data_IF_574133116812
#
_entry.id   IF_574133116812
#
_cell.length_a   1.000
_cell.length_b   1.000
_cell.length_c   1.000
_cell.angle_alpha   90.00
_cell.angle_beta   90.00
_cell.angle_gamma   90.00
#
_symmetry.space_group_name_H-M   'P 1'
#
loop_
_entity.id
_entity.type
_entity.pdbx_description
1 polymer ?
#
# COMPACT_ATOMS: atom_id res chain seq x y z
N UNK A 1 14.82 -8.97 -3.56
CA UNK A 1 13.55 -8.17 -4.11
C UNK A 1 13.52 -6.22 -3.25
N UNK A 2 13.35 -5.61 -3.31
CA UNK A 2 13.14 -4.30 -2.86
C UNK A 2 11.46 -4.63 -2.04
N UNK A 3 11.50 -4.00 -0.99
CA UNK A 3 10.16 -3.29 -0.78
C UNK A 3 9.66 -1.49 -0.64
N UNK A 4 8.80 -1.18 -1.74
CA UNK A 4 8.42 0.34 -1.72
C UNK A 4 7.24 0.51 -0.61
N UNK A 5 7.67 1.76 -0.13
CA UNK A 5 6.04 2.01 1.13
C UNK A 5 6.20 3.72 0.37
N UNK A 6 4.89 3.63 0.10
CA UNK A 6 4.67 4.71 -0.64
C UNK A 6 4.20 6.29 0.77
N UNK A 7 5.15 6.47 1.58
CA UNK A 7 4.11 7.88 2.61
C UNK A 7 4.21 9.30 1.93
N UNK A 8 4.51 9.81 0.67
CA UNK A 8 4.23 11.12 0.40
C UNK A 8 3.10 12.65 0.74
N UNK A 9 2.00 11.69 0.71
CA UNK A 9 0.67 12.07 1.05
C UNK A 9 0.33 12.81 1.93
N UNK A 10 -0.68 13.85 1.63
CA UNK A 10 -1.08 15.35 2.66
C UNK A 10 -1.92 15.39 3.91
N UNK A 11 -2.58 13.98 3.87
CA UNK A 11 -3.09 13.53 5.14
C UNK A 11 -4.06 14.41 5.08
N UNK A 12 -5.11 15.27 3.85
CA UNK A 12 -6.09 16.18 4.44
C UNK A 12 -7.18 15.94 4.92
N UNK A 13 -7.39 14.49 5.04
CA UNK A 13 -9.03 14.26 5.92
C UNK A 13 -8.19 13.59 7.39
N UNK A 14 -7.71 13.79 7.94
CA UNK A 14 -6.31 13.78 9.20
C UNK A 14 -6.57 14.81 10.02
N UNK A 15 -6.80 16.51 9.27
CA UNK A 15 -6.54 17.40 10.10
C UNK A 15 -7.41 17.69 11.39
N UNK A 16 -7.59 18.19 12.69
CA UNK A 16 -6.00 18.84 12.51
C UNK A 16 -4.87 18.42 12.79
N UNK A 17 -4.55 16.98 13.11
CA UNK A 17 -3.13 16.22 13.33
C UNK A 17 -1.86 16.50 12.82
N UNK A 18 -2.35 16.54 11.21
CA UNK A 18 -1.58 16.43 10.14
C UNK A 18 -1.08 17.48 9.70
N UNK A 19 -1.65 19.15 9.93
CA UNK A 19 -1.24 20.79 9.81
C UNK A 19 0.10 20.05 10.72
N UNK A 20 0.72 19.09 11.56
CA UNK A 20 2.09 19.61 12.13
C UNK A 20 2.88 18.46 12.04
N UNK A 21 2.37 16.77 11.80
CA UNK A 21 2.82 15.51 11.99
C UNK A 21 2.19 15.25 10.80
N UNK A 22 3.41 14.43 9.79
CA UNK A 22 3.06 13.69 8.61
C UNK A 22 2.05 12.16 8.56
N UNK A 23 1.31 12.20 7.93
CA UNK A 23 0.14 10.66 8.40
C UNK A 23 1.02 9.72 8.86
N UNK A 24 1.97 9.11 7.58
CA UNK A 24 2.21 7.99 8.74
C UNK A 24 3.14 7.95 10.11
N UNK A 25 3.64 9.09 10.34
CA UNK A 25 4.32 9.84 11.85
C UNK A 25 3.52 9.73 12.87
N UNK A 26 2.21 9.61 12.85
CA UNK A 26 1.13 9.57 13.64
C UNK A 26 1.05 8.53 14.31
N UNK A 27 1.41 9.06 15.88
CA UNK A 27 1.74 7.90 17.20
C UNK A 27 0.57 7.23 17.57
N UNK A 28 0.90 6.43 17.37
CA UNK A 28 0.25 4.83 17.94
C UNK A 28 1.12 4.10 18.76
N UNK A 29 0.51 3.86 20.38
CA UNK A 29 1.21 3.00 21.31
C UNK A 29 2.17 3.29 21.34
N UNK A 30 3.37 4.51 21.23
CA UNK A 30 4.56 4.97 21.78
C UNK A 30 5.66 4.53 20.25
N UNK A 31 5.01 4.42 19.14
CA UNK A 31 5.16 4.47 17.92
C UNK A 31 4.52 5.18 16.71
N UNK A 32 5.33 5.50 15.85
CA UNK A 32 4.62 5.96 14.82
C UNK A 32 4.00 4.84 13.73
N UNK A 33 3.02 5.31 13.01
CA UNK A 33 2.22 4.24 12.31
C UNK A 33 2.91 3.24 11.13
N UNK A 34 4.02 4.36 10.96
CA UNK A 34 5.35 3.90 9.65
C UNK A 34 6.07 2.27 10.29
N UNK A 35 6.09 2.85 11.47
CA UNK A 35 7.23 1.71 12.12
C UNK A 35 6.64 0.26 12.26
N UNK A 36 5.21 0.11 12.61
CA UNK A 36 4.44 -1.22 12.33
C UNK A 36 4.81 -1.81 10.97
N UNK A 37 4.20 -0.53 10.04
CA UNK A 37 4.36 -1.26 8.77
C UNK A 37 5.82 -1.52 8.41
N UNK A 38 7.10 -1.31 8.85
CA UNK A 38 8.16 -1.36 8.47
C UNK A 38 8.64 -2.60 9.12
N UNK A 39 7.96 -2.95 10.24
CA UNK A 39 8.17 -4.14 11.32
C UNK A 39 7.56 -5.25 10.31
N UNK A 40 6.20 -5.27 9.82
CA UNK A 40 5.81 -6.02 9.04
C UNK A 40 6.68 -6.59 7.84
N UNK A 41 7.19 -5.40 7.03
CA UNK A 41 8.17 -5.71 5.84
C UNK A 41 9.63 -6.53 6.31
N UNK A 42 10.23 -6.32 7.77
CA UNK A 42 11.23 -6.96 8.34
C UNK A 42 10.79 -8.38 8.62
N UNK A 43 9.33 -8.72 8.94
CA UNK A 43 8.58 -10.10 9.47
C UNK A 43 8.73 -10.64 8.35
N UNK A 44 8.20 -10.14 7.25
CA UNK A 44 8.28 -11.16 5.78
C UNK A 44 9.21 -10.97 5.09
N UNK A 45 10.86 -10.60 5.70
CA UNK A 45 11.92 -10.84 5.63
C UNK A 45 12.81 -9.93 4.39
N UNK A 46 12.15 -8.77 4.09
CA UNK A 46 12.53 -7.49 3.44
C UNK A 46 13.67 -6.51 4.19
N UNK A 47 14.54 -6.58 3.51
CA UNK A 47 15.73 -5.86 4.69
C UNK A 47 16.19 -4.26 3.65
N UNK A 48 15.84 -4.28 2.18
CA UNK A 48 15.84 -3.14 1.37
C UNK A 48 14.92 -2.32 1.18
N UNK A 49 14.61 -1.70 1.54
CA UNK A 49 13.11 -0.38 1.48
C UNK A 49 13.36 1.29 1.05
N UNK A 50 12.76 1.29 0.25
CA UNK A 50 12.20 2.55 -0.84
C UNK A 50 11.34 2.92 0.00
N UNK A 51 11.32 4.37 1.03
CA UNK A 51 10.07 5.24 1.22
C UNK A 51 10.23 6.38 0.12
N UNK A 52 9.16 5.99 -0.42
CA UNK A 52 8.23 7.53 -0.85
C UNK A 52 7.69 8.30 -0.07
N UNK A 53 8.63 9.04 0.01
CA UNK A 53 8.40 10.81 0.62
C UNK A 53 8.33 11.88 0.19
N UNK A 54 7.12 13.06 0.66
CA UNK A 54 6.76 13.96 0.19
C UNK A 54 6.68 14.98 1.49
N UNK A 55 5.34 15.33 1.97
CA UNK A 55 4.97 16.18 2.28
C UNK A 55 5.14 15.74 4.24
N UNK A 56 6.05 16.95 4.36
CA UNK A 56 7.00 16.79 6.08
C UNK A 56 7.93 15.45 6.02
N UNK A 57 8.87 15.52 4.93
CA UNK A 57 9.30 14.40 4.77
C UNK A 57 10.85 14.35 5.92
N UNK A 58 10.79 15.61 6.39
CA UNK A 58 12.22 15.48 7.18
C UNK A 58 12.12 14.55 8.35
N UNK A 59 10.48 14.40 8.82
CA UNK A 59 10.05 14.14 9.97
C UNK A 59 9.68 12.36 9.89
N UNK A 60 9.78 11.56 8.93
CA UNK A 60 10.37 10.31 8.26
C UNK A 60 11.84 10.13 8.27
N UNK A 61 12.76 10.84 7.68
CA UNK A 61 13.66 10.99 7.39
C UNK A 61 14.77 11.33 8.96
N UNK A 62 14.29 11.78 9.38
CA UNK A 62 15.14 12.14 10.84
C UNK A 62 14.84 10.71 11.49
N UNK A 63 13.50 10.41 11.76
CA UNK A 63 13.23 9.40 12.54
C UNK A 63 13.63 7.94 12.60
N UNK A 64 13.66 7.94 10.80
CA UNK A 64 14.29 6.05 10.57
C UNK A 64 15.95 6.16 9.98
N UNK A 65 16.24 7.72 9.45
CA UNK A 65 17.97 7.51 9.08
C UNK A 65 17.99 6.78 7.78
N UNK A 66 19.08 6.13 8.14
CA UNK A 66 19.33 5.09 6.99
C UNK A 66 18.64 3.53 7.81
N UNK A 67 17.80 3.02 8.54
CA UNK A 67 17.36 2.40 8.40
C UNK A 67 17.91 1.11 9.52
N UNK A 68 19.51 1.57 9.83
CA UNK A 68 20.25 0.16 11.20
C UNK A 68 19.67 -0.09 12.19
N UNK A 69 18.74 1.24 12.83
CA UNK A 69 18.17 0.56 14.16
C UNK A 69 17.09 -0.51 13.83
N UNK A 70 16.97 -0.83 12.68
CA UNK A 70 16.40 -1.91 12.03
C UNK A 70 16.35 -2.69 11.78
N UNK A 71 17.54 -3.01 11.31
CA UNK A 71 18.73 -3.93 10.68
C UNK A 71 18.19 -3.99 9.14
N UNK A 72 17.38 -2.84 8.69
CA UNK A 72 17.43 -2.09 7.16
C UNK A 72 18.24 -1.41 6.71
N UNK A 73 18.71 -1.32 4.82
CA UNK A 73 19.00 -0.46 4.18
C UNK A 73 17.72 0.44 3.90
N UNK A 74 17.32 2.29 4.17
CA UNK A 74 16.33 2.20 3.34
C UNK A 74 16.73 3.79 2.26
N UNK A 75 16.22 3.93 1.31
CA UNK A 75 16.60 4.59 0.32
C UNK A 75 15.09 5.34 0.60
N UNK A 76 15.69 6.67 0.44
CA UNK A 76 14.34 7.93 0.11
C UNK A 76 14.14 8.38 -1.45
N UNK A 77 12.80 8.13 -2.13
CA UNK A 77 12.50 9.24 -2.71
C UNK A 77 11.98 9.84 -2.48
N UNK A 78 11.96 11.23 -3.47
CA UNK A 78 11.19 12.37 -2.84
C UNK A 78 10.32 12.52 -3.86
N UNK A 79 8.62 12.50 -3.64
CA UNK A 79 7.42 13.02 -4.55
C UNK A 79 7.06 14.61 -4.36
N UNK A 80 7.91 15.24 -5.12
CA UNK A 80 7.42 17.13 -5.14
C UNK A 80 6.23 17.16 -5.36
N UNK A 81 5.56 16.20 -6.64
CA UNK A 81 4.50 16.61 -7.24
C UNK A 81 3.37 15.37 -6.87
N UNK A 82 2.30 15.57 -5.41
CA UNK A 82 1.92 14.75 -5.24
C UNK A 82 0.58 14.62 -6.31
N UNK A 83 0.97 13.97 -7.27
CA UNK A 83 0.17 13.49 -8.57
C UNK A 83 -0.41 11.95 -8.49
N UNK A 84 -0.70 11.13 -7.38
CA UNK A 84 -0.99 10.09 -7.29
C UNK A 84 -0.10 9.15 -7.23
N UNK A 85 -0.94 7.98 -6.46
CA UNK A 85 -0.23 6.71 -6.42
C UNK A 85 1.00 5.87 -7.02
N UNK A 86 0.28 6.19 -8.71
CA UNK A 86 1.41 5.58 -9.66
C UNK A 86 2.35 6.72 -9.65
N UNK A 87 2.22 7.59 -9.79
CA UNK A 87 3.03 9.13 -9.92
C UNK A 87 4.26 8.93 -8.82
N UNK A 88 3.67 8.43 -7.45
CA UNK A 88 4.59 7.53 -6.61
C UNK A 88 5.75 7.01 -6.67
N UNK A 89 5.57 5.87 -7.29
CA UNK A 89 6.14 4.02 -8.25
C UNK A 89 6.49 4.76 -9.10
N UNK A 90 6.48 5.50 -10.16
CA UNK A 90 6.93 6.18 -10.96
C UNK A 90 8.80 6.40 -10.79
N UNK A 91 8.89 7.10 -9.76
CA UNK A 91 9.98 7.48 -9.36
C UNK A 91 11.08 6.23 -8.87
N UNK A 92 10.50 5.18 -8.77
CA UNK A 92 11.03 4.32 -8.38
C UNK A 92 11.90 2.95 -8.86
N UNK A 93 11.40 3.52 -10.63
CA UNK A 93 11.77 2.52 -11.62
C UNK A 93 13.20 2.40 -11.45
N UNK A 94 14.12 3.30 -11.49
CA UNK A 94 15.75 3.13 -11.41
C UNK A 94 15.65 2.41 -10.67
N UNK A 95 15.58 2.84 -9.27
CA UNK A 95 16.59 2.25 -8.32
C UNK A 95 15.40 0.57 -7.86
N UNK A 96 15.17 0.05 -8.69
CA UNK A 96 14.57 -1.31 -8.65
C UNK A 96 15.06 -2.03 -9.73
N UNK A 97 16.48 -3.20 -9.12
CA UNK A 97 17.36 -3.87 -9.78
C UNK A 97 16.42 -5.04 -10.36
N UNK A 98 15.92 -5.69 -9.68
CA UNK A 98 15.16 -7.13 -9.96
C UNK A 98 13.79 -6.66 -10.55
N UNK A 99 13.70 -7.81 -11.30
CA UNK A 99 12.22 -7.85 -12.27
C UNK A 99 10.93 -7.77 -11.38
N UNK A 100 10.73 -8.07 -10.34
CA UNK A 100 9.65 -7.84 -9.34
C UNK A 100 10.54 -6.64 -7.82
N UNK A 101 8.61 -5.96 -7.42
CA UNK A 101 9.20 -5.39 -6.06
C UNK A 101 7.97 -5.57 -5.42
N UNK A 102 8.25 -5.90 -3.84
CA UNK A 102 6.72 -5.82 -3.13
C UNK A 102 6.11 -3.98 -3.48
N UNK A 103 5.21 -3.58 -3.00
CA UNK A 103 4.62 -2.66 -2.62
C UNK A 103 3.63 -2.54 -1.51
N UNK A 104 3.89 -1.39 -0.94
CA UNK A 104 2.88 -1.34 0.65
C UNK A 104 2.60 0.45 0.55
N UNK A 105 1.01 0.37 0.50
CA UNK A 105 0.61 2.15 0.94
C UNK A 105 1.17 2.52 2.94
N UNK A 106 1.74 3.29 2.93
CA UNK A 106 2.52 3.68 3.95
C UNK A 106 0.80 4.15 5.17
N UNK A 107 -0.26 4.28 5.09
CA UNK A 107 -1.35 4.84 5.88
C UNK A 107 -2.13 3.26 5.71
N UNK A 108 -1.72 2.27 5.73
CA UNK A 108 -2.43 0.57 5.88
C UNK A 108 -1.63 0.18 6.64
N UNK A 109 -2.17 -0.99 7.71
CA UNK A 109 -1.38 -2.03 8.45
C UNK A 109 -1.97 -2.90 8.22
N UNK A 110 -1.21 -4.54 8.11
CA UNK A 110 -2.48 -5.36 7.87
C UNK A 110 -1.33 -6.52 9.04
N UNK A 111 -1.97 -7.63 9.10
CA UNK A 111 -1.10 -8.49 10.35
C UNK A 111 0.01 -9.38 9.23
N UNK A 112 1.02 -8.66 10.32
CA UNK A 112 2.53 -9.10 9.78
C UNK A 112 2.98 -11.01 8.89
N UNK A 113 1.38 -11.57 8.99
CA UNK A 113 1.75 -12.96 8.22
C UNK A 113 1.05 -12.60 6.92
N UNK A 114 0.57 -11.74 7.10
CA UNK A 114 -0.30 -11.36 5.91
C UNK A 114 0.95 -10.69 4.68
N UNK A 115 1.81 -10.06 4.86
CA UNK A 115 2.89 -9.84 3.93
C UNK A 115 3.77 -10.72 3.74
N UNK A 116 4.01 -11.58 4.52
CA UNK A 116 4.60 -12.86 4.23
C UNK A 116 4.15 -13.66 3.84
N UNK A 117 2.76 -14.05 3.80
CA UNK A 117 1.87 -14.87 3.25
C UNK A 117 1.73 -14.20 1.65
N UNK A 118 1.95 -13.10 1.22
CA UNK A 118 1.78 -12.60 -0.15
C UNK A 118 2.99 -12.58 -1.01
N UNK A 119 4.26 -12.72 0.05
CA UNK A 119 5.76 -12.71 -0.74
C UNK A 119 5.75 -14.32 -0.54
N UNK A 120 5.03 -14.91 -0.16
CA UNK A 120 5.54 -16.56 -0.34
C UNK A 120 4.94 -17.01 -1.31
N UNK A 121 3.30 -16.86 -1.60
CA UNK A 121 2.88 -16.88 -2.68
C UNK A 121 3.32 -16.52 -4.03
N UNK A 122 3.95 -14.91 -4.23
CA UNK A 122 5.11 -14.97 -4.99
C UNK A 122 6.14 -15.81 -5.20
N UNK A 123 6.98 -16.83 -4.10
CA UNK A 123 7.95 -17.46 -4.13
C UNK A 123 7.45 -18.61 -5.03
N UNK A 124 6.49 -19.55 -4.40
CA UNK A 124 6.04 -20.91 -4.81
C UNK A 124 5.06 -20.77 -6.00
N UNK A 125 4.21 -20.14 -6.01
CA UNK A 125 3.16 -19.44 -7.16
C UNK A 125 3.67 -18.73 -8.71
N UNK A 126 3.69 -19.06 -10.06
CA UNK A 126 4.58 -17.93 -11.03
C UNK A 126 3.54 -16.85 -11.50
N UNK A 127 3.54 -15.54 -10.62
CA UNK A 127 2.80 -14.67 -10.72
C UNK A 127 3.60 -13.58 -10.91
N UNK A 128 3.31 -13.13 -11.76
CA UNK A 128 3.74 -11.49 -12.09
C UNK A 128 3.30 -10.39 -11.46
N UNK A 129 2.08 -10.41 -11.05
CA UNK A 129 1.07 -9.14 -10.30
C UNK A 129 0.18 -10.35 -9.05
N UNK A 130 0.49 -9.73 -8.08
CA UNK A 130 -0.14 -9.80 -6.45
C UNK A 130 -0.79 -8.67 -6.26
N UNK A 131 -2.46 -8.96 -5.90
CA UNK A 131 -2.78 -7.93 -5.38
C UNK A 131 -3.72 -8.17 -3.91
N UNK A 132 -3.30 -7.90 -2.76
CA UNK A 132 -4.03 -8.03 -1.44
C UNK A 132 -5.39 -7.52 -1.69
N UNK A 133 -6.53 -8.35 -1.50
CA UNK A 133 -7.63 -7.33 -0.67
C UNK A 133 -8.17 -7.59 0.16
N UNK A 134 -9.15 -7.29 1.11
CA UNK A 134 -9.76 -7.14 2.66
C UNK A 134 -10.90 -7.57 2.11
N UNK A 135 -11.93 -8.34 2.72
CA UNK A 135 -13.37 -7.95 3.11
C UNK A 135 -13.91 -6.42 3.57
N UNK A 136 -14.83 -6.13 3.11
CA UNK A 136 -15.78 -5.01 3.49
C UNK A 136 -17.24 -5.40 3.04
N UNK A 137 -18.07 -4.82 3.76
CA UNK A 137 -19.80 -4.50 3.60
C UNK A 137 -20.03 -3.81 2.11
N UNK A 138 -18.90 -2.93 2.38
CA UNK A 138 -19.31 -1.97 1.08
C UNK A 138 -18.14 -1.00 0.22
N UNK A 139 -17.42 -1.26 -0.47
CA UNK A 139 -16.10 -1.29 -1.20
C UNK A 139 -15.92 0.17 -1.93
N UNK A 140 -17.31 0.92 -1.36
CA UNK A 140 -17.42 2.56 -2.28
C UNK A 140 -15.83 3.47 -1.71
N UNK A 141 -15.29 3.48 -0.60
CA UNK A 141 -14.27 4.43 -0.33
C UNK A 141 -12.74 3.96 -0.81
N UNK A 142 -12.41 2.66 -1.96
CA UNK A 142 -11.35 2.41 -2.42
C UNK A 142 -11.48 1.90 -3.56
N UNK A 143 -10.34 0.91 -3.91
CA UNK A 143 -11.04 -0.03 -5.17
C UNK A 143 -11.66 -1.08 -4.79
N UNK A 144 -13.18 -1.32 -5.66
CA UNK A 144 -13.32 -2.69 -5.17
C UNK A 144 -12.80 -3.67 -6.38
N UNK A 145 -12.90 -4.50 -5.77
CA UNK A 145 -11.70 -6.00 -6.73
C UNK A 145 -12.97 -6.77 -7.03
N UNK A 146 -12.69 -7.17 -8.17
CA UNK A 146 -13.90 -8.31 -8.68
C UNK A 146 -12.44 -9.40 -9.19
N UNK A 147 -13.04 -10.89 -9.50
CA UNK A 147 -12.70 -11.65 -9.14
C UNK A 147 -13.36 -13.37 -9.63
N UNK A 148 -12.75 -13.77 -10.63
CA UNK A 148 -12.67 -15.01 -10.77
C UNK A 148 -12.10 -15.99 -10.24
N UNK A 149 -12.59 -16.90 -9.16
CA UNK A 149 -11.60 -17.61 -8.12
C UNK A 149 -10.57 -16.83 -7.92
N UNK A 150 -9.34 -16.75 -7.94
CA UNK A 150 -8.59 -16.06 -7.30
C UNK A 150 -7.32 -15.21 -8.79
N UNK A 151 -8.47 -14.97 -9.37
CA UNK A 151 -7.66 -14.15 -10.83
C UNK A 151 -8.63 -12.36 -10.50
N UNK A 152 -8.20 -11.84 -10.74
CA UNK A 152 -8.85 -10.22 -10.53
C UNK A 152 -9.07 -10.03 -12.34
N UNK A 153 -10.60 -10.19 -12.00
CA UNK A 153 -10.88 -9.74 -13.35
C UNK A 153 -11.20 -8.54 -13.59
N UNK A 154 -11.62 -7.86 -12.86
CA UNK A 154 -12.02 -5.73 -12.94
C UNK A 154 -11.62 -4.98 -11.46
N UNK A 155 -11.11 -4.24 -11.33
CA UNK A 155 -11.13 -3.02 -10.13
C UNK A 155 -12.16 -1.97 -10.64
N UNK A 156 -12.66 -1.30 -9.99
CA UNK A 156 -13.17 -0.26 -10.06
C UNK A 156 -13.15 0.86 -8.74
N UNK A 157 -12.28 1.82 -9.43
CA UNK A 157 -12.05 2.80 -7.77
C UNK A 157 -13.08 3.60 -7.45
N UNK A 158 -13.43 3.67 -6.03
CA UNK A 158 -14.65 4.22 -5.89
C UNK A 158 -15.78 4.10 -6.38
N UNK A 159 -16.32 3.08 -6.40
CA UNK A 159 -17.50 3.06 -7.05
C UNK A 159 -19.16 3.62 -6.12
N UNK A 160 -19.83 3.87 -6.57
CA UNK A 160 -21.01 4.65 -5.97
C UNK A 160 -21.20 3.51 -4.43
N UNK A 161 -22.01 4.41 -3.71
CA UNK A 161 -22.26 3.53 -2.50
C UNK A 161 -23.26 2.96 -2.73
N UNK A 162 -23.34 0.96 -2.08
CA UNK A 162 -23.97 0.47 -2.47
C UNK A 162 -24.10 -0.16 -4.12
N UNK A 163 -22.99 -0.20 -5.05
CA UNK A 163 -23.51 -0.18 -5.94
C UNK A 163 -22.36 -1.28 -6.35
N UNK A 164 -21.39 -1.68 -5.43
CA UNK A 164 -20.20 -2.97 -5.93
C UNK A 164 -20.93 -4.17 -5.85
N UNK A 165 -20.59 -5.13 -6.67
CA UNK A 165 -21.21 -6.45 -7.02
C UNK A 165 -20.47 -7.47 -5.95
N UNK A 166 -18.83 -7.20 -5.10
CA UNK A 166 -18.09 -7.62 -4.35
C UNK A 166 -18.20 -6.97 -2.85
N UNK A 167 -17.84 -7.78 -2.60
CA UNK A 167 -17.20 -7.37 -1.19
C UNK A 167 -16.00 -6.86 -0.63
N UNK A 168 -14.79 -7.24 -1.32
CA UNK A 168 -13.40 -7.29 -1.36
C UNK A 168 -13.15 -5.76 -1.92
N UNK A 169 -11.92 -5.18 -1.58
CA UNK A 169 -11.33 -3.94 -1.59
C UNK A 169 -9.86 -4.12 -1.69
N UNK A 170 -9.33 -3.06 -2.79
CA UNK A 170 -7.99 -3.38 -2.33
C UNK A 170 -6.97 -3.03 -1.48
N UNK A 171 -6.47 -3.75 -1.17
CA UNK A 171 -5.74 -3.11 0.53
C UNK A 171 -4.23 -2.28 0.55
N UNK A 172 -3.70 -2.13 -0.88
CA UNK A 172 -2.44 -1.23 -1.17
C UNK A 172 -1.63 -2.09 -0.41
N UNK A 173 -1.89 -3.59 -1.15
CA UNK A 173 -0.55 -4.33 -0.30
C UNK A 173 -0.28 -5.10 -2.25
N UNK A 174 0.90 -5.06 -2.30
CA UNK A 174 1.10 -5.49 -4.19
C UNK A 174 2.47 -6.19 -4.18
N UNK A 175 2.98 -7.36 -5.13
CA UNK A 175 3.49 -7.30 -5.67
C UNK A 175 3.59 -7.24 -7.15
N UNK A 176 4.58 -7.19 -8.12
CA UNK A 176 4.61 -6.49 -9.29
C UNK A 176 5.88 -6.60 -10.18
N UNK A 177 5.51 -7.15 -11.19
CA UNK A 177 6.77 -6.68 -12.14
C UNK A 177 6.86 -5.10 -12.79
N UNK A 178 8.20 -5.47 -13.16
CA UNK A 178 8.39 -3.64 -13.60
C UNK A 178 7.39 -3.72 -14.74
N UNK A 179 7.38 -4.25 -15.77
CA UNK A 179 5.87 -4.05 -16.72
C UNK A 179 4.90 -3.15 -16.50
N UNK A 180 4.58 -2.91 -14.91
CA UNK A 180 3.60 -2.30 -14.80
C UNK A 180 4.05 -0.62 -14.76
N UNK A 181 5.59 0.08 -14.81
CA UNK A 181 6.29 1.01 -15.08
C UNK A 181 5.86 1.57 -16.44
N UNK A 182 5.61 0.83 -17.96
CA UNK A 182 5.45 0.78 -18.92
C UNK A 182 3.72 1.37 -19.34
N UNK A 183 2.58 0.61 -18.27
CA UNK A 183 1.22 1.34 -18.54
C UNK A 183 1.32 2.51 -17.67
N UNK A 184 2.17 2.60 -16.26
CA UNK A 184 2.03 3.84 -15.65
C UNK A 184 2.59 5.72 -16.35
N UNK A 185 3.52 4.85 -17.74
CA UNK A 185 3.83 5.90 -17.82
C UNK A 185 3.35 6.54 -19.09
N UNK A 186 2.13 5.88 -19.91
CA UNK A 186 1.27 5.74 -20.72
C UNK A 186 -0.28 6.27 -20.22
N UNK A 187 -0.67 5.91 -18.79
CA UNK A 187 -1.67 6.27 -18.34
C UNK A 187 -2.37 7.73 -18.36
N UNK A 188 -3.38 8.09 -18.52
CA UNK A 188 -3.53 9.39 -18.31
C UNK A 188 -4.35 9.17 -17.10
N UNK A 189 -3.91 10.88 -16.63
CA UNK A 189 -4.35 11.27 -14.87
C UNK A 189 -5.85 10.94 -14.71
N UNK A 190 -6.72 10.20 -13.83
CA UNK A 190 -7.86 10.46 -13.66
C UNK A 190 -8.58 11.80 -13.55
N UNK A 191 -10.07 11.94 -13.40
CA UNK A 191 -10.88 13.31 -12.96
C UNK A 191 -9.93 14.07 -11.61
N UNK A 192 -9.41 13.60 -11.17
CA UNK A 192 -8.42 14.21 -10.17
C UNK A 192 -7.29 14.90 -10.23
N UNK A 193 -7.17 14.18 -11.67
CA UNK A 193 -5.65 14.74 -11.92
C UNK A 193 -4.47 13.98 -11.11
N UNK A 194 -4.81 12.25 -10.80
CA UNK A 194 -3.88 11.55 -10.07
C UNK A 194 -3.85 10.32 -11.04
N UNK A 195 -2.33 9.87 -11.66
CA UNK A 195 -2.20 8.43 -11.67
C UNK A 195 -2.43 7.25 -11.17
N UNK A 196 -2.80 6.52 -10.54
CA UNK A 196 -3.67 5.75 -10.09
C UNK A 196 -2.75 4.29 -9.93
N UNK A 197 -2.41 3.72 -9.07
CA UNK A 197 -2.11 2.56 -9.10
C UNK A 197 -3.23 1.29 -9.96
N UNK A 198 -4.10 1.49 -9.13
CA UNK A 198 -5.22 0.69 -9.35
C UNK A 198 -5.78 0.93 -10.83
N UNK A 199 -5.70 2.18 -11.45
CA UNK A 199 -5.75 1.75 -12.41
C UNK A 199 -4.95 1.35 -13.71
N UNK A 200 -3.81 1.66 -13.43
CA UNK A 200 -2.38 0.79 -14.04
C UNK A 200 -2.67 -0.93 -14.45
N UNK A 201 -3.30 -0.98 -13.03
CA UNK A 201 -3.35 -2.62 -12.68
C UNK A 201 -4.49 -2.89 -13.85
N UNK A 202 -5.28 -2.66 -13.79
CA UNK A 202 -6.96 -2.59 -14.76
C UNK A 202 -6.59 -2.50 -15.72
N UNK A 203 -5.61 -1.37 -16.77
CA UNK A 203 -5.19 -1.64 -18.05
C UNK A 203 -4.63 -2.37 -18.52
N UNK A 204 -3.69 -2.88 -17.46
CA UNK A 204 -2.62 -4.57 -17.50
C UNK A 204 -3.85 -5.47 -18.03
N UNK A 205 -4.38 -5.60 -17.30
CA UNK A 205 -5.45 -6.67 -17.24
C UNK A 205 -6.10 -6.51 -18.46
N UNK A 206 -6.95 -5.70 -18.92
CA UNK A 206 -7.65 -5.12 -20.20
C UNK A 206 -6.59 -5.47 -21.22
N UNK A 207 -5.16 -4.71 -21.36
CA UNK A 207 -5.35 -4.21 -22.54
C UNK A 207 -3.62 -5.47 -22.93
N UNK A 208 -3.11 -6.17 -21.94
CA UNK A 208 -2.24 -6.73 -21.92
C UNK A 208 -2.61 -8.02 -21.36
N UNK A 209 -3.41 -7.93 -20.93
CA UNK A 209 -4.21 -9.87 -20.55
C UNK A 209 -3.13 -9.56 -19.43
N UNK A 210 -2.75 -9.19 -18.60
CA UNK A 210 -1.97 -9.51 -17.17
C UNK A 210 -2.63 -10.40 -16.47
N UNK A 211 -2.25 -11.20 -15.88
CA UNK A 211 -3.17 -12.34 -14.85
C UNK A 211 -2.75 -11.82 -13.66
N UNK A 212 -3.72 -11.26 -12.75
CA UNK A 212 -3.06 -10.35 -11.30
C UNK A 212 -3.77 -11.54 -10.35
N UNK A 213 -3.24 -12.06 -9.49
CA UNK A 213 -3.65 -13.51 -8.22
C UNK A 213 -4.08 -12.17 -7.10
N UNK A 214 -4.82 -12.63 -6.99
CA UNK A 214 -6.08 -11.99 -5.60
C UNK A 214 -5.98 -12.80 -4.61
N UNK A 215 -4.78 -12.52 -3.46
CA UNK A 215 -5.22 -13.17 -2.18
C UNK A 215 -6.10 -12.21 -1.10
N UNK A 216 -6.67 -13.12 -0.52
CA UNK A 216 -7.90 -12.69 0.10
C UNK A 216 -7.69 -12.66 1.50
N UNK A 217 -7.57 -11.51 2.69
CA UNK A 217 -8.21 -11.25 3.60
C UNK A 217 -9.34 -12.28 4.41
N UNK A 218 -9.39 -12.80 5.11
CA UNK A 218 -11.06 -13.30 5.90
C UNK A 218 -11.48 -11.91 6.52
N UNK A 219 -12.77 -12.37 6.47
CA UNK A 219 -13.75 -11.19 7.09
C UNK A 219 -13.02 -10.63 8.30
N UNK A 220 -12.63 -11.33 9.57
CA UNK A 220 -12.15 -10.99 10.51
C UNK A 220 -10.50 -10.46 10.60
N UNK A 221 -10.19 -10.73 9.85
CA UNK A 221 -8.82 -10.12 10.13
C UNK A 221 -8.26 -8.46 10.49
N UNK A 222 -7.39 -8.55 11.05
CA UNK A 222 -7.23 -7.04 11.50
C UNK A 222 -7.02 -6.10 10.03
N UNK A 223 -6.98 -5.41 9.62
CA UNK A 223 -6.76 -4.01 8.85
C UNK A 223 -6.71 -2.80 9.30
N UNK A 224 -5.46 -1.89 9.83
CA UNK A 224 -5.59 -0.93 10.13
C UNK A 224 -5.73 0.13 9.25
N UNK A 225 -5.75 1.63 9.50
CA UNK A 225 -5.76 2.77 8.29
C UNK A 225 -5.42 4.11 9.31
N UNK A 226 -4.51 4.58 8.88
CA UNK A 226 -4.54 6.08 9.27
C UNK A 226 -4.71 7.08 7.51
N UNK A 227 -6.21 7.10 7.06
CA UNK A 227 -6.62 7.50 6.12
C UNK A 227 -7.72 8.94 6.74
N UNK A 228 -8.68 8.67 7.71
CA UNK A 228 -9.37 9.38 8.28
C UNK A 228 -9.07 9.26 9.65
N UNK A 229 -9.64 10.50 10.52
CA UNK A 229 -9.58 10.37 11.49
C UNK A 229 -10.21 10.13 12.59
N UNK A 230 -11.30 9.60 12.40
CA UNK A 230 -11.93 8.53 13.06
C UNK A 230 -11.46 7.00 13.55
N UNK A 231 -10.93 6.81 12.00
CA UNK A 231 -9.81 5.63 12.07
C UNK A 231 -8.35 5.58 12.45
N UNK A 232 -7.90 6.81 12.54
CA UNK A 232 -7.19 6.91 13.71
C UNK A 232 -7.11 7.12 15.46
N UNK A 233 -8.51 7.79 15.23
CA UNK A 233 -8.71 7.83 16.99
C UNK A 233 -8.80 6.22 17.03
N UNK A 234 -9.54 5.29 16.81
CA UNK A 234 -10.15 4.28 17.03
C UNK A 234 -8.78 3.61 17.26
N UNK A 235 -7.76 3.71 16.43
CA UNK A 235 -6.47 2.72 16.41
C UNK A 235 -5.61 3.25 17.74
N UNK A 236 -5.92 4.29 17.91
CA UNK A 236 -5.05 5.55 19.47
C UNK A 236 -5.57 5.08 20.37
N UNK A 237 -7.23 4.80 20.81
CA UNK A 237 -7.90 4.35 21.72
C UNK A 237 -8.00 2.90 22.27
N UNK A 238 -8.15 2.03 21.30
CA UNK A 238 -7.80 0.98 21.25
C UNK A 238 -6.67 0.25 20.95
N UNK A 239 -5.98 -1.06 21.49
CA UNK A 239 -4.59 -1.68 21.88
C UNK A 239 -4.83 -2.56 21.42
N UNK A 240 -5.79 -3.43 21.56
CA UNK A 240 -6.31 -4.90 21.37
C UNK A 240 -6.12 -5.27 19.92
N UNK A 241 -5.63 -4.62 18.78
CA UNK A 241 -5.37 -4.77 17.66
C UNK A 241 -3.59 -5.00 17.52
N UNK A 242 -2.89 -4.33 18.78
CA UNK A 242 -1.34 -4.79 18.42
C UNK A 242 -1.18 -6.21 18.47
N UNK A 243 -1.91 -6.85 19.49
CA UNK A 243 -1.99 -8.53 19.73
C UNK A 243 -1.87 -9.12 17.88
N UNK A 244 -3.08 -8.79 17.59
CA UNK A 244 -3.41 -8.89 15.92
C UNK A 244 -2.29 -9.33 15.05
N UNK A 245 -1.27 -7.92 15.10
CA UNK A 245 -0.33 -7.85 14.25
C UNK A 245 0.73 -9.38 14.48
N UNK A 246 1.02 -9.93 14.95
CA UNK A 246 1.68 -11.12 15.23
C UNK A 246 2.04 -12.50 15.39
N UNK A 247 0.00 -12.65 14.64
CA UNK A 247 -0.45 -13.81 14.24
C UNK A 247 -0.23 -14.00 12.91
#
# INVERSE_FOLDING_TARGET
MKAIILCAGLGKRLKPYTNKIQKTMLQLHGKPFLEYIINGMIYAGFRDLILVVGYRKEQIIDYFGTGKKWNVNIEYIEQNELNGTGGALLLCEKSIPDKHFFLTWGDILVPYEIYKIVYSIYKNENHDFILLANYTEDPYMGAAVYCDDLICTNLIEKPPRGASKTNFNNCGVFIFSKEIFDVLKTLAPSERGEIEVPSALLNGINDRKWKVRVVKMEQNQFKGEVGAKEKYEQLKNDSSWLQLLKI
#
